data_IF_950750682920
#
_entry.id   IF_950750682920
#
_cell.length_a   1.000
_cell.length_b   1.000
_cell.length_c   1.000
_cell.angle_alpha   90.00
_cell.angle_beta   90.00
_cell.angle_gamma   90.00
#
_symmetry.space_group_name_H-M   'P 1'
#
loop_
_entity.id
_entity.type
_entity.pdbx_description
1 polymer ?
#
# COMPACT_ATOMS: atom_id res chain seq x y z
N UNK A 1 -34.25 -50.59 7.99
CA UNK A 1 -33.71 -49.90 6.79
C UNK A 1 -33.93 -48.22 7.19
N UNK A 2 -35.57 -48.15 7.33
CA UNK A 2 -35.52 -46.70 7.17
C UNK A 2 -34.74 -45.45 7.98
N UNK A 3 -34.24 -46.09 9.51
CA UNK A 3 -34.05 -45.05 9.93
C UNK A 3 -32.34 -44.67 9.44
N UNK A 4 -31.78 -45.27 8.95
CA UNK A 4 -30.24 -45.04 8.26
C UNK A 4 -30.69 -43.80 6.73
N UNK A 5 -31.65 -43.94 5.97
CA UNK A 5 -32.25 -42.83 5.32
C UNK A 5 -32.41 -41.33 6.04
N UNK A 6 -33.19 -41.69 6.86
CA UNK A 6 -33.24 -40.62 7.86
C UNK A 6 -32.69 -39.55 8.24
N UNK A 7 -30.97 -40.27 8.96
CA UNK A 7 -29.94 -39.82 9.54
C UNK A 7 -29.45 -39.30 8.30
N UNK A 8 -29.14 -39.83 6.80
CA UNK A 8 -28.68 -38.81 5.82
C UNK A 8 -29.20 -37.61 5.33
N UNK A 9 -30.68 -37.62 5.37
CA UNK A 9 -31.31 -36.46 5.09
C UNK A 9 -30.75 -35.40 6.00
N UNK A 10 -31.20 -35.64 7.36
CA UNK A 10 -30.85 -34.75 8.54
C UNK A 10 -29.27 -34.45 8.27
N UNK A 11 -28.20 -35.21 7.70
CA UNK A 11 -27.27 -34.74 7.58
C UNK A 11 -26.97 -33.59 6.45
N UNK A 12 -28.00 -33.98 5.72
CA UNK A 12 -28.02 -33.38 4.19
C UNK A 12 -28.66 -31.59 4.51
N UNK A 13 -29.63 -31.87 5.33
CA UNK A 13 -30.36 -30.45 5.67
C UNK A 13 -28.97 -29.57 6.66
N UNK A 14 -27.88 -30.27 7.29
CA UNK A 14 -27.13 -29.82 7.60
C UNK A 14 -25.44 -29.36 6.46
N UNK A 15 -25.86 -29.74 5.42
CA UNK A 15 -25.11 -29.43 4.42
C UNK A 15 -25.23 -28.10 3.79
N UNK A 16 -24.72 -27.24 3.79
CA UNK A 16 -24.74 -25.60 3.03
C UNK A 16 -25.19 -26.20 1.76
N UNK A 17 -26.19 -25.48 1.59
CA UNK A 17 -26.42 -25.71 0.08
C UNK A 17 -25.27 -25.62 -1.15
N UNK A 18 -25.64 -26.15 -2.57
CA UNK A 18 -24.47 -25.79 -3.52
C UNK A 18 -24.23 -24.27 -3.84
N UNK A 19 -25.38 -24.02 -3.69
CA UNK A 19 -25.24 -22.43 -3.85
C UNK A 19 -24.56 -21.45 -2.97
N UNK A 20 -24.60 -21.86 -1.74
CA UNK A 20 -23.52 -21.23 -0.19
C UNK A 20 -22.46 -22.07 -0.46
N UNK A 21 -22.26 -22.77 -0.68
CA UNK A 21 -20.71 -23.27 -0.79
C UNK A 21 -19.86 -22.56 -1.84
N UNK A 22 -20.81 -22.21 -2.78
CA UNK A 22 -20.32 -21.80 -4.21
C UNK A 22 -19.94 -20.32 -3.87
N UNK A 23 -21.16 -19.11 -3.05
CA UNK A 23 -20.52 -18.21 -2.50
C UNK A 23 -19.54 -18.12 -1.19
N UNK A 24 -19.05 -18.87 -0.59
CA UNK A 24 -18.62 -18.97 0.44
C UNK A 24 -17.06 -19.06 -0.21
N UNK A 25 -16.95 -19.81 -1.45
CA UNK A 25 -15.63 -19.91 -2.38
C UNK A 25 -15.36 -18.38 -2.80
N UNK A 26 -16.03 -18.06 -3.25
CA UNK A 26 -16.39 -16.68 -3.72
C UNK A 26 -15.86 -15.59 -2.85
N UNK A 27 -16.38 -15.90 -1.63
CA UNK A 27 -16.17 -14.78 -0.56
C UNK A 27 -14.77 -15.14 -0.09
N UNK A 28 -14.45 -16.23 0.11
CA UNK A 28 -13.19 -17.03 0.20
C UNK A 28 -12.02 -16.06 -0.52
N UNK A 29 -12.32 -15.79 -1.72
CA UNK A 29 -11.35 -15.37 -2.82
C UNK A 29 -11.06 -14.31 -2.67
N UNK A 30 -12.23 -13.38 -2.76
CA UNK A 30 -12.07 -12.03 -2.44
C UNK A 30 -11.46 -11.73 -0.68
N UNK A 31 -11.77 -12.09 0.09
CA UNK A 31 -10.96 -12.21 1.38
C UNK A 31 -9.15 -12.27 1.48
N UNK A 32 -8.87 -13.16 0.54
CA UNK A 32 -7.45 -13.55 0.35
C UNK A 32 -6.78 -12.63 -0.33
N UNK A 33 -7.61 -12.21 -1.61
CA UNK A 33 -7.18 -10.50 -1.96
C UNK A 33 -7.15 -9.58 -1.26
N UNK A 34 -7.66 -8.84 -0.47
CA UNK A 34 -7.73 -8.18 0.27
C UNK A 34 -6.79 -8.54 1.28
N UNK A 35 -6.63 -9.58 1.67
CA UNK A 35 -5.15 -9.93 2.70
C UNK A 35 -4.17 -9.83 2.14
N UNK A 36 -3.62 -10.07 0.98
CA UNK A 36 -2.95 -9.87 -0.07
C UNK A 36 -2.23 -8.13 0.37
N UNK A 37 -3.32 -7.76 0.17
CA UNK A 37 -3.18 -5.88 -0.09
C UNK A 37 -3.18 -5.11 1.22
N UNK A 38 -3.69 -5.83 2.09
CA UNK A 38 -3.86 -5.27 3.87
C UNK A 38 -2.18 -5.34 3.99
N UNK A 39 -1.54 -6.78 3.88
CA UNK A 39 -0.22 -7.25 4.30
C UNK A 39 0.76 -6.35 3.41
N UNK A 40 0.78 -6.27 1.88
CA UNK A 40 1.17 -5.31 1.18
C UNK A 40 1.36 -4.14 1.74
N UNK A 41 0.79 -3.79 2.08
CA UNK A 41 0.63 -2.10 2.96
C UNK A 41 1.80 -1.62 4.35
N UNK A 42 1.98 -2.99 4.80
CA UNK A 42 2.70 -2.99 5.85
C UNK A 42 3.78 -2.77 5.47
N UNK A 43 4.21 -2.82 4.17
CA UNK A 43 5.65 -2.97 3.87
C UNK A 43 6.33 -1.99 4.50
N UNK A 44 8.13 -1.92 4.59
CA UNK A 44 8.59 -0.74 5.00
C UNK A 44 8.77 -0.14 3.50
N UNK A 45 8.79 -0.35 2.26
CA UNK A 45 9.03 1.06 1.33
C UNK A 45 7.66 0.45 0.37
N UNK A 46 6.82 0.93 0.67
CA UNK A 46 5.44 1.35 -0.18
C UNK A 46 5.56 2.37 -0.56
N UNK A 47 5.66 3.16 -1.77
CA UNK A 47 5.55 3.86 -2.40
C UNK A 47 3.96 4.29 -2.45
N UNK A 48 3.29 5.56 -2.82
CA UNK A 48 2.39 6.35 -2.75
C UNK A 48 1.80 5.48 -4.59
N UNK A 49 2.39 5.68 -5.23
CA UNK A 49 2.30 4.68 -6.75
C UNK A 49 1.66 3.27 -6.07
N UNK A 50 2.38 2.85 -5.84
CA UNK A 50 1.99 1.16 -5.18
C UNK A 50 0.46 1.45 -4.61
N UNK A 51 0.65 1.85 -3.27
CA UNK A 51 -0.78 2.01 -2.94
C UNK A 51 -1.62 2.30 -3.94
N UNK A 52 -1.85 3.61 -4.73
CA UNK A 52 -3.00 3.69 -5.85
C UNK A 52 -2.85 2.33 -6.72
N UNK A 53 -1.84 1.72 -7.00
CA UNK A 53 -1.91 0.65 -8.15
C UNK A 53 -2.72 -0.50 -7.46
N UNK A 54 -2.64 -0.70 -6.43
CA UNK A 54 -3.09 -1.89 -5.24
C UNK A 54 -4.34 -1.04 -4.83
N UNK A 55 -4.93 -0.26 -4.78
CA UNK A 55 -6.50 0.39 -4.43
C UNK A 55 -7.30 0.73 -5.59
N UNK A 56 -6.80 1.19 -6.53
CA UNK A 56 -7.28 0.94 -7.89
C UNK A 56 -8.06 -0.68 -8.61
N UNK A 57 -6.80 -1.15 -8.63
CA UNK A 57 -6.98 -3.16 -8.59
C UNK A 57 -8.30 -3.55 -7.80
N UNK A 58 -7.95 -2.75 -6.52
CA UNK A 58 -8.87 -3.69 -5.23
C UNK A 58 -10.58 -3.33 -5.53
N UNK A 59 -10.89 -1.78 -6.05
CA UNK A 59 -12.04 -1.16 -6.39
C UNK A 59 -12.31 -2.05 -7.72
N UNK A 60 -11.42 -2.41 -8.75
CA UNK A 60 -11.67 -2.92 -10.20
C UNK A 60 -12.60 -4.70 -9.38
N UNK A 61 -12.08 -5.40 -8.80
CA UNK A 61 -12.69 -6.48 -8.39
C UNK A 61 -13.66 -6.27 -7.44
N UNK A 62 -13.77 -5.33 -6.55
CA UNK A 62 -15.08 -4.91 -6.04
C UNK A 62 -15.29 -3.80 -5.80
N UNK A 63 -16.05 -3.18 -6.72
CA UNK A 63 -16.74 -1.70 -6.39
C UNK A 63 -17.30 -1.05 -5.28
N UNK A 64 -17.88 -1.93 -4.47
CA UNK A 64 -18.49 -1.39 -3.15
C UNK A 64 -17.55 -0.56 -2.25
N UNK A 65 -15.42 -1.15 -2.60
CA UNK A 65 -14.66 -0.41 -2.06
C UNK A 65 -14.39 1.22 -2.37
N UNK A 66 -14.72 1.58 -3.26
CA UNK A 66 -14.88 3.10 -3.78
C UNK A 66 -15.42 3.72 -2.66
N UNK A 67 -16.78 3.69 -2.16
CA UNK A 67 -17.01 4.69 -0.86
C UNK A 67 -16.36 4.71 -0.06
N UNK A 68 -15.57 3.75 0.45
CA UNK A 68 -14.94 3.46 1.84
C UNK A 68 -12.96 4.39 1.51
N UNK A 69 -12.70 3.99 0.43
CA UNK A 69 -11.10 4.43 -0.01
C UNK A 69 -11.19 5.89 -1.17
N UNK A 70 -11.97 6.00 -1.65
CA UNK A 70 -12.61 7.08 -2.61
C UNK A 70 -12.69 8.53 -1.86
N UNK A 71 -12.32 8.58 -1.05
CA UNK A 71 -12.52 9.88 0.16
C UNK A 71 -12.64 10.62 -0.45
N UNK A 72 -14.47 11.42 -0.43
CA UNK A 72 -15.08 12.93 -1.19
C UNK A 72 -13.80 13.98 -1.51
N UNK A 73 -12.93 14.49 -0.48
CA UNK A 73 -11.77 15.54 -0.52
C UNK A 73 -11.72 15.62 -1.98
N UNK A 74 -12.65 17.14 -2.70
CA UNK A 74 -12.73 17.37 -3.74
C UNK A 74 -11.74 18.28 -3.53
N UNK A 75 -10.34 18.49 -4.53
CA UNK A 75 -9.45 19.36 -4.63
C UNK A 75 -9.95 20.65 -4.86
N UNK A 76 -9.61 21.77 -4.14
CA UNK A 76 -9.82 23.21 -4.28
C UNK A 76 -9.26 23.58 -5.94
N UNK A 77 -10.30 24.51 -6.69
CA UNK A 77 -9.14 25.21 -7.99
C UNK A 77 -7.91 25.13 -7.73
N UNK A 78 -7.69 26.33 -6.72
CA UNK A 78 -6.03 26.61 -6.09
C UNK A 78 -4.88 25.62 -6.19
N UNK A 79 -5.89 24.07 -5.13
CA UNK A 79 -4.65 23.20 -5.36
C UNK A 79 -4.75 22.46 -6.64
N UNK A 80 -5.85 22.18 -7.24
CA UNK A 80 -5.32 22.27 -9.35
C UNK A 80 -4.77 22.76 -9.39
N UNK A 81 -4.45 23.64 -9.39
CA UNK A 81 -3.68 24.49 -10.12
C UNK A 81 -2.61 24.28 -9.46
N UNK A 82 -1.86 24.70 -8.74
CA UNK A 82 -0.88 23.89 -8.34
C UNK A 82 0.07 22.64 -8.49
N UNK A 83 -0.89 21.75 -8.68
CA UNK A 83 -0.81 20.08 -9.16
C UNK A 83 -0.51 20.40 -10.62
N UNK A 84 -0.29 21.26 -11.39
CA UNK A 84 -0.39 21.60 -12.91
C UNK A 84 1.11 21.00 -13.27
N UNK A 85 2.44 21.45 -12.42
CA UNK A 85 3.45 21.59 -12.79
C UNK A 85 4.39 20.33 -12.31
N UNK A 86 3.31 19.30 -11.65
CA UNK A 86 3.77 18.10 -11.41
C UNK A 86 2.87 16.69 -12.45
N UNK A 87 2.15 17.55 -13.21
CA UNK A 87 1.76 16.48 -14.30
C UNK A 87 2.54 15.92 -15.21
N UNK A 88 2.01 14.56 -15.30
CA UNK A 88 3.19 13.96 -16.54
C UNK A 88 1.89 14.29 -17.65
N UNK A 89 2.74 14.18 -18.96
CA UNK A 89 1.56 14.01 -20.19
C UNK A 89 1.46 12.64 -20.50
N UNK A 90 0.37 11.76 -20.56
CA UNK A 90 0.09 10.42 -21.01
C UNK A 90 0.69 10.27 -21.84
N UNK A 91 1.39 8.80 -22.44
CA UNK A 91 1.38 8.34 -23.38
C UNK A 91 0.52 6.88 -23.52
N UNK A 92 -0.17 6.85 -24.40
CA UNK A 92 -1.72 5.75 -24.37
C UNK A 92 -1.43 4.51 -24.13
N UNK A 93 -1.53 3.70 -23.30
CA UNK A 93 -1.83 2.16 -22.90
C UNK A 93 -2.34 0.86 -24.33
N UNK A 94 -0.93 0.30 -24.78
CA UNK A 94 -1.34 -0.50 -25.76
C UNK A 94 -1.65 -1.60 -24.28
N UNK A 95 -3.14 -2.62 -24.18
CA UNK A 95 -3.62 -3.70 -23.58
C UNK A 95 -2.92 -5.02 -24.55
N UNK A 96 -2.33 -6.23 -23.87
CA UNK A 96 -2.85 -7.44 -24.13
C UNK A 96 -1.70 -8.08 -22.53
N UNK A 97 -2.70 -9.19 -22.49
CA UNK A 97 -2.40 -10.56 -21.71
C UNK A 97 -2.64 -10.98 -20.93
N UNK A 98 -2.68 -11.95 -20.37
CA UNK A 98 -3.65 -12.95 -19.59
C UNK A 98 -3.38 -13.64 -18.21
N UNK A 99 -4.24 -13.76 -17.44
CA UNK A 99 -3.33 -13.82 -16.33
C UNK A 99 -3.60 -15.49 -15.92
N UNK A 100 -2.57 -15.84 -15.38
CA UNK A 100 -2.00 -16.93 -14.40
C UNK A 100 -2.89 -17.01 -13.37
N UNK A 101 -3.70 -17.86 -13.20
CA UNK A 101 -4.99 -18.12 -12.30
C UNK A 101 -4.36 -18.38 -10.55
N UNK A 102 -3.10 -18.47 -10.59
CA UNK A 102 -2.54 -18.73 -9.13
C UNK A 102 -1.74 -17.62 -8.38
N UNK A 103 -1.82 -16.58 -8.66
CA UNK A 103 -1.14 -15.60 -8.46
C UNK A 103 -2.40 -14.58 -7.54
N UNK A 104 -1.77 -13.96 -5.92
CA UNK A 104 -2.38 -12.77 -5.23
C UNK A 104 -2.19 -11.08 -6.18
N UNK A 105 -3.36 -10.73 -5.78
CA UNK A 105 -4.14 -9.84 -6.20
C UNK A 105 -2.90 -8.72 -6.51
N UNK A 106 -2.01 -8.40 -5.73
CA UNK A 106 -1.49 -7.52 -5.44
C UNK A 106 0.09 -7.77 -6.76
N UNK A 107 0.31 -9.35 -6.49
CA UNK A 107 1.29 -9.55 -7.73
C UNK A 107 0.82 -9.70 -9.04
N UNK A 108 -0.50 -10.00 -9.51
CA UNK A 108 -1.38 -9.47 -10.73
C UNK A 108 -1.37 -8.13 -10.91
N UNK A 109 -1.06 -7.48 -9.81
CA UNK A 109 -1.63 -5.93 -10.24
C UNK A 109 0.26 -5.24 -10.39
N UNK A 110 1.35 -6.09 -10.18
CA UNK A 110 2.58 -5.24 -9.75
C UNK A 110 3.37 -6.22 -11.26
N UNK A 111 2.84 -6.99 -12.01
CA UNK A 111 2.90 -7.54 -13.39
C UNK A 111 1.98 -6.83 -14.46
N UNK A 112 0.51 -6.49 -14.14
CA UNK A 112 0.21 -5.47 -15.13
C UNK A 112 1.10 -4.12 -15.34
N UNK A 113 1.44 -4.13 -13.99
CA UNK A 113 1.91 -2.53 -14.04
C UNK A 113 3.71 -2.79 -14.95
N UNK A 114 4.13 -3.84 -14.77
CA UNK A 114 5.68 -3.84 -15.13
C UNK A 114 5.38 -3.73 -16.90
N UNK A 115 4.05 -4.26 -17.51
CA UNK A 115 4.32 -4.78 -18.69
C UNK A 115 3.27 -3.16 -19.30
N UNK A 116 2.56 -2.65 -18.26
CA UNK A 116 1.95 -0.78 -18.80
C UNK A 116 3.04 -0.10 -18.26
N UNK A 117 4.43 -0.17 -19.39
CA UNK A 117 5.30 1.49 -18.63
C UNK A 117 4.56 2.84 -18.55
N UNK A 118 3.98 2.97 -17.26
CA UNK A 118 3.91 4.50 -16.84
C UNK A 118 2.51 5.23 -17.10
N UNK A 119 1.59 4.43 -16.45
CA UNK A 119 0.23 5.60 -15.56
C UNK A 119 0.58 6.83 -14.70
N UNK A 120 1.97 7.13 -14.47
CA UNK A 120 1.87 8.11 -13.20
C UNK A 120 0.93 9.51 -13.50
N UNK A 121 -0.51 9.79 -13.51
CA UNK A 121 -0.34 11.09 -13.77
C UNK A 121 0.06 11.92 -13.21
N UNK A 122 1.24 12.29 -11.95
CA UNK A 122 1.70 13.11 -11.52
C UNK A 122 3.57 12.07 -11.56
N UNK A 123 4.47 13.57 -11.56
CA UNK A 123 5.50 13.25 -11.24
C UNK A 123 6.13 12.87 -9.14
N UNK A 124 7.17 11.97 -9.05
CA UNK A 124 7.29 11.64 -8.02
C UNK A 124 6.49 10.49 -7.42
N UNK A 125 5.28 10.51 -7.26
CA UNK A 125 4.44 9.73 -6.35
C UNK A 125 4.87 8.31 -6.27
N UNK A 126 5.87 7.40 -7.27
CA UNK A 126 6.81 6.89 -7.36
C UNK A 126 8.18 6.41 -5.79
N UNK A 127 8.09 7.97 -5.74
CA UNK A 127 9.28 8.27 -4.70
C UNK A 127 8.82 8.61 -2.95
N UNK A 128 7.84 8.66 -3.40
CA UNK A 128 6.77 9.41 -1.86
C UNK A 128 6.45 8.14 -1.57
N UNK A 129 7.12 7.78 -0.02
CA UNK A 129 6.32 6.59 0.76
C UNK A 129 4.88 6.56 1.37
N UNK A 130 4.36 5.90 1.23
CA UNK A 130 2.91 5.67 1.38
C UNK A 130 3.05 5.81 3.27
N UNK A 131 3.52 5.78 3.98
CA UNK A 131 3.00 5.30 5.41
C UNK A 131 3.90 6.25 6.27
N UNK A 132 3.32 7.36 6.96
CA UNK A 132 3.63 8.41 7.40
C UNK A 132 4.96 7.41 8.60
N UNK A 133 5.22 6.09 8.72
CA UNK A 133 5.86 5.05 9.70
C UNK A 133 7.10 5.77 9.85
N UNK A 134 8.10 6.06 8.39
CA UNK A 134 9.34 6.75 8.74
C UNK A 134 9.28 7.67 9.45
N UNK A 135 8.37 8.74 9.26
CA UNK A 135 8.45 10.20 10.07
C UNK A 135 8.58 9.71 11.33
N UNK A 136 7.25 9.38 12.04
CA UNK A 136 6.98 8.42 13.14
C UNK A 136 8.41 8.00 14.14
N UNK A 137 8.74 7.33 13.49
CA UNK A 137 9.73 6.69 13.96
C UNK A 137 10.93 7.65 13.98
N UNK A 138 11.14 8.14 13.00
CA UNK A 138 11.86 9.51 12.99
C UNK A 138 12.07 9.88 14.39
N UNK A 139 10.54 10.95 14.23
CA UNK A 139 10.04 11.74 15.85
C UNK A 139 10.21 10.97 16.85
N UNK A 140 10.42 9.35 16.72
CA UNK A 140 10.13 8.97 18.07
C UNK A 140 12.00 8.94 18.33
N UNK A 141 12.57 8.87 17.79
CA UNK A 141 14.07 8.99 17.54
C UNK A 141 14.62 10.14 18.14
N UNK A 142 13.76 11.12 17.54
CA UNK A 142 14.09 12.75 17.74
C UNK A 142 13.90 12.70 19.41
N UNK A 143 12.66 12.16 19.81
CA UNK A 143 11.55 12.55 21.43
C UNK A 143 13.01 11.76 22.18
N UNK A 144 13.73 10.38 21.96
CA UNK A 144 14.37 9.53 22.46
C UNK A 144 16.11 10.47 22.72
N UNK A 145 16.51 11.12 21.60
CA UNK A 145 17.40 11.79 21.69
C UNK A 145 17.56 12.77 21.99
N UNK A 146 15.96 13.73 22.35
CA UNK A 146 16.22 14.82 22.96
C UNK A 146 15.97 14.28 24.56
N UNK A 147 15.46 13.62 24.98
CA UNK A 147 14.81 12.81 26.37
C UNK A 147 16.35 12.48 26.86
N UNK A 148 17.27 11.98 26.23
CA UNK A 148 18.16 11.13 26.72
C UNK A 148 19.26 12.26 27.58
N UNK A 149 19.18 13.45 26.10
CA UNK A 149 20.24 14.31 26.33
C UNK A 149 19.66 15.36 27.15
N UNK A 150 19.16 15.86 28.46
CA UNK A 150 18.54 17.30 28.95
C UNK A 150 19.00 18.26 29.11
N UNK A 151 20.82 18.09 28.97
CA UNK A 151 21.60 19.03 29.05
C UNK A 151 22.32 19.99 28.19
N UNK A 152 22.03 20.05 27.50
CA UNK A 152 22.29 21.75 27.02
C UNK A 152 22.48 21.58 25.05
N UNK A 153 21.74 20.66 24.68
CA UNK A 153 21.86 20.63 22.41
C UNK A 153 20.99 21.84 22.58
N UNK A 154 21.51 22.98 21.41
CA UNK A 154 21.28 23.66 20.88
C UNK A 154 20.24 23.21 19.54
N UNK A 155 19.06 23.45 19.46
CA UNK A 155 18.25 23.13 18.28
C UNK A 155 19.19 23.10 16.41
N UNK A 156 20.09 23.50 16.45
CA UNK A 156 21.04 23.03 15.40
C UNK A 156 21.71 21.76 15.89
N UNK A 157 22.44 21.56 17.05
CA UNK A 157 22.97 20.30 17.38
C UNK A 157 21.93 19.46 16.74
N UNK A 158 20.88 18.92 17.66
CA UNK A 158 19.71 18.21 17.34
C UNK A 158 19.36 17.60 16.17
N UNK A 159 19.40 19.00 15.55
CA UNK A 159 18.97 18.70 13.82
C UNK A 159 19.99 17.92 13.26
N UNK A 160 21.32 18.45 13.66
CA UNK A 160 22.54 17.76 12.88
C UNK A 160 22.76 16.18 13.31
N UNK A 161 22.46 16.13 14.59
CA UNK A 161 22.69 14.76 15.08
C UNK A 161 21.61 13.85 14.29
N UNK A 162 20.28 14.76 14.01
CA UNK A 162 19.17 13.77 13.85
C UNK A 162 19.67 13.47 12.38
N UNK A 163 19.92 14.31 11.34
CA UNK A 163 20.41 14.37 10.25
C UNK A 163 21.22 13.41 10.29
N UNK A 164 22.46 13.17 10.48
CA UNK A 164 23.66 11.94 10.77
C UNK A 164 23.17 10.89 10.94
N UNK A 165 22.54 10.66 11.90
CA UNK A 165 21.51 9.53 12.43
C UNK A 165 20.25 9.01 11.16
N UNK A 166 20.08 9.79 10.56
CA UNK A 166 18.82 8.97 10.11
C UNK A 166 19.09 8.86 8.46
N UNK A 167 20.28 9.61 7.99
CA UNK A 167 21.01 9.57 6.50
C UNK A 167 22.37 8.44 6.82
N UNK A 168 22.59 8.22 7.97
CA UNK A 168 23.76 7.02 8.39
C UNK A 168 24.54 6.55 7.06
N UNK A 169 23.44 5.88 6.32
CA UNK A 169 24.21 5.30 5.03
C UNK A 169 24.67 5.93 3.83
N UNK A 170 24.66 7.29 4.12
CA UNK A 170 25.79 8.20 3.35
C UNK A 170 26.70 8.80 3.08
N UNK A 171 27.38 8.75 4.00
CA UNK A 171 28.36 9.18 4.98
C UNK A 171 29.43 7.79 6.11
N UNK A 172 30.26 8.11 6.03
CA UNK A 172 31.25 7.46 7.04
C UNK A 172 31.89 8.33 7.79
N UNK A 173 32.81 8.08 8.73
CA UNK A 173 33.24 9.01 9.86
C UNK A 173 34.30 9.54 8.70
N UNK A 174 35.10 9.05 7.72
CA UNK A 174 36.38 9.64 6.56
C UNK A 174 35.45 10.65 5.99
N UNK A 175 33.92 11.16 5.78
CA UNK A 175 32.80 11.72 4.80
C UNK A 175 32.73 12.67 5.86
N UNK A 176 32.35 12.81 7.07
CA UNK A 176 32.18 13.87 8.06
C UNK A 176 33.63 14.79 8.30
N UNK A 177 34.61 13.73 8.77
CA UNK A 177 35.50 14.71 9.25
C UNK A 177 36.66 15.42 7.91
N UNK A 178 36.42 15.44 6.64
CA UNK A 178 36.50 16.05 5.60
C UNK A 178 35.80 17.25 5.68
N UNK A 179 34.53 17.57 6.06
CA UNK A 179 33.49 18.14 6.23
C UNK A 179 33.60 19.46 7.49
N UNK A 180 34.11 18.61 8.49
CA UNK A 180 34.08 19.54 9.72
C UNK A 180 35.56 20.42 9.26
#
# INVERSE_FOLDING_TARGET
>A
MVHRYFAVLELMGLLSSPACNRRLKELYADLKDFESVSKALQGENVSLLDVRIWFDGLIEAQPAFAAYIRNGARLTASEKRALRSFLQVDRAPNNNDEEAETDSLVQRLEKRRRLKAREARYCLVGSIPATSNKVERFFSVARATLGHERNGLQLIALEMVLFLRENSRFWDVSTVDQLL
#
